data_IF_486257050754
#
_entry.id   IF_486257050754
#
_cell.length_a   1.000
_cell.length_b   1.000
_cell.length_c   1.000
_cell.angle_alpha   90.00
_cell.angle_beta   90.00
_cell.angle_gamma   90.00
#
_symmetry.space_group_name_H-M   'P 1'
#
loop_
_entity.id
_entity.type
_entity.pdbx_description
1 polymer ?
#
# COMPACT_ATOMS: atom_id res chain seq x y z
N UNK A 1 -2.08 79.24 -56.36
CA UNK A 1 -2.44 78.76 -54.74
C UNK A 1 -1.14 78.55 -54.42
N UNK A 2 -0.71 79.17 -53.00
CA UNK A 2 0.66 79.27 -52.61
C UNK A 2 1.06 78.25 -51.19
N UNK A 3 1.79 77.07 -51.46
CA UNK A 3 2.29 76.43 -50.45
C UNK A 3 3.45 77.28 -49.71
N UNK A 4 3.12 77.41 -48.06
CA UNK A 4 4.56 77.90 -46.97
C UNK A 4 4.29 76.02 -46.45
N UNK A 5 5.94 75.46 -46.21
CA UNK A 5 7.10 76.23 -45.57
C UNK A 5 6.87 75.63 -43.80
N UNK A 6 7.65 74.87 -43.94
CA UNK A 6 8.99 74.78 -42.64
C UNK A 6 8.45 75.01 -41.29
N UNK A 7 9.08 74.04 -40.64
CA UNK A 7 10.50 73.61 -40.43
C UNK A 7 10.56 72.84 -39.30
N UNK A 8 11.36 71.89 -39.06
CA UNK A 8 12.29 70.95 -38.30
C UNK A 8 12.84 71.99 -37.02
N UNK A 9 12.88 71.92 -35.79
CA UNK A 9 13.80 71.70 -34.46
C UNK A 9 13.83 70.69 -34.00
N UNK A 10 15.02 70.03 -33.38
CA UNK A 10 15.49 70.44 -32.34
C UNK A 10 15.06 69.03 -31.29
N UNK A 11 16.04 67.74 -31.50
CA UNK A 11 16.86 66.99 -30.60
C UNK A 11 17.45 67.66 -29.11
N UNK A 12 17.49 67.37 -28.14
CA UNK A 12 18.14 67.52 -26.75
C UNK A 12 17.58 68.82 -26.04
N UNK A 13 16.57 68.36 -25.50
CA UNK A 13 16.87 68.77 -24.06
C UNK A 13 15.83 67.56 -23.38
N UNK A 14 16.02 66.38 -22.88
CA UNK A 14 15.72 66.19 -21.13
C UNK A 14 16.06 64.83 -20.92
N UNK A 15 17.47 65.10 -20.79
CA UNK A 15 17.89 63.44 -20.06
C UNK A 15 18.72 64.61 -19.03
N UNK A 16 17.70 64.73 -18.11
CA UNK A 16 17.74 65.32 -16.62
C UNK A 16 16.26 64.63 -15.86
N UNK A 17 15.60 63.83 -15.60
CA UNK A 17 14.60 63.85 -15.00
C UNK A 17 14.18 62.11 -14.77
N UNK A 18 15.24 61.33 -14.63
CA UNK A 18 15.56 59.56 -14.64
C UNK A 18 16.14 59.18 -12.70
N UNK A 19 15.53 60.42 -12.43
CA UNK A 19 16.22 60.51 -10.77
C UNK A 19 15.45 60.84 -9.41
N UNK A 20 14.47 60.62 -9.56
CA UNK A 20 13.31 61.19 -8.22
C UNK A 20 11.95 60.27 -8.29
N UNK A 21 11.92 58.65 -9.27
CA UNK A 21 10.87 58.30 -8.95
C UNK A 21 11.23 56.83 -8.13
N UNK A 22 12.49 56.80 -7.24
CA UNK A 22 12.75 55.84 -6.18
C UNK A 22 11.79 55.67 -5.17
N UNK A 23 11.08 56.55 -4.43
CA UNK A 23 10.55 56.98 -3.37
C UNK A 23 9.12 56.08 -3.14
N UNK A 24 8.46 55.90 -3.98
CA UNK A 24 7.16 55.84 -4.17
C UNK A 24 6.78 54.01 -4.36
N UNK A 25 8.55 53.15 -4.44
CA UNK A 25 8.29 51.90 -4.67
C UNK A 25 8.54 51.12 -2.90
N UNK A 26 8.41 51.64 -2.06
CA UNK A 26 8.27 50.87 -0.58
C UNK A 26 7.60 50.52 -0.33
N UNK A 27 6.29 50.58 -0.26
CA UNK A 27 4.80 50.05 0.23
C UNK A 27 4.46 49.04 -0.85
N UNK A 28 4.70 48.84 -1.99
CA UNK A 28 4.39 47.64 -2.45
C UNK A 28 4.86 45.99 -2.03
N UNK A 29 6.28 46.51 -1.80
CA UNK A 29 7.00 45.55 -1.44
C UNK A 29 6.57 44.70 -0.15
N UNK A 30 6.22 45.14 0.82
CA UNK A 30 5.46 44.68 2.49
C UNK A 30 4.32 43.99 2.41
N UNK A 31 3.38 44.33 1.13
CA UNK A 31 2.66 43.30 0.97
C UNK A 31 2.29 42.08 0.60
N UNK A 32 3.46 41.52 -0.15
CA UNK A 32 3.99 40.73 -1.28
C UNK A 32 4.54 39.76 -0.35
N UNK A 33 5.72 39.88 0.77
CA UNK A 33 6.30 38.42 1.44
C UNK A 33 5.40 38.85 2.45
N UNK A 34 4.36 38.61 3.12
CA UNK A 34 3.06 37.77 4.16
C UNK A 34 2.34 36.71 3.09
N UNK A 35 2.01 37.30 1.68
CA UNK A 35 1.59 36.35 0.82
C UNK A 35 2.17 35.47 0.30
N UNK A 36 3.23 35.47 0.64
CA UNK A 36 4.51 34.45 -0.26
C UNK A 36 5.19 33.54 1.01
N UNK A 37 4.80 33.82 2.80
CA UNK A 37 5.31 33.15 3.73
C UNK A 37 4.10 32.69 4.04
N UNK A 38 2.74 32.87 3.75
CA UNK A 38 1.83 31.59 4.49
C UNK A 38 0.95 31.14 3.39
N UNK A 39 1.96 30.63 2.52
CA UNK A 39 1.64 29.26 1.74
C UNK A 39 2.89 28.06 1.33
N UNK A 40 3.36 28.39 2.32
CA UNK A 40 4.15 27.00 2.99
C UNK A 40 3.67 26.35 4.09
N UNK A 41 2.80 25.94 4.43
CA UNK A 41 2.12 25.24 5.43
C UNK A 41 0.66 24.83 4.77
N UNK A 42 -0.18 23.95 4.47
CA UNK A 42 -1.23 23.88 3.63
C UNK A 42 -0.77 23.11 1.96
N UNK A 43 -0.67 21.98 1.80
CA UNK A 43 -0.84 21.36 0.81
C UNK A 43 0.47 20.71 0.36
N UNK A 44 1.11 19.77 1.22
CA UNK A 44 1.51 18.53 1.35
C UNK A 44 0.40 17.74 0.46
N UNK A 45 0.19 17.84 -0.76
CA UNK A 45 -0.73 16.79 -1.65
C UNK A 45 -0.53 15.62 -0.87
N UNK A 46 -1.86 14.87 -0.09
CA UNK A 46 -1.64 13.91 0.77
C UNK A 46 -2.04 12.98 -1.43
N UNK A 47 -1.03 12.74 -1.36
CA UNK A 47 -1.18 11.79 -3.03
C UNK A 47 -1.83 10.54 -2.88
N UNK A 48 -3.25 10.16 -3.25
CA UNK A 48 -4.24 9.77 -3.36
C UNK A 48 -3.73 8.49 -4.00
N UNK A 49 -2.95 7.33 -3.36
CA UNK A 49 -2.49 6.36 -3.68
C UNK A 49 -3.82 5.96 -4.99
N UNK A 50 -3.64 5.49 -6.27
CA UNK A 50 -4.61 4.89 -6.99
C UNK A 50 -4.77 3.10 -6.51
N UNK A 51 -5.43 2.71 -6.41
CA UNK A 51 -6.09 1.45 -5.53
C UNK A 51 -4.77 0.46 -6.44
N UNK A 52 -5.22 -0.02 -7.52
CA UNK A 52 -3.58 -0.64 -8.44
C UNK A 52 -2.63 -0.65 -7.65
N UNK A 53 -2.01 0.92 -7.47
CA UNK A 53 -0.72 0.87 -7.28
C UNK A 53 -0.89 0.76 -5.22
N UNK A 54 -1.50 0.71 -5.43
CA UNK A 54 -1.11 0.44 -3.22
C UNK A 54 -1.28 -1.37 -3.62
N UNK A 55 -1.97 -1.51 -3.65
CA UNK A 55 -2.01 -3.45 -3.98
C UNK A 55 -1.12 -3.47 -4.84
N UNK A 56 -0.08 -3.32 -5.32
CA UNK A 56 0.99 -3.70 -6.07
C UNK A 56 2.10 -3.95 -4.87
N UNK A 57 2.16 -2.51 -4.20
CA UNK A 57 3.08 -2.56 -2.72
C UNK A 57 2.73 -3.69 -2.21
N UNK A 58 1.51 -3.95 -1.77
CA UNK A 58 1.38 -5.14 -0.86
C UNK A 58 1.66 -6.18 -1.91
N UNK A 59 1.23 -6.86 -2.80
CA UNK A 59 1.37 -7.77 -3.89
C UNK A 59 3.01 -7.70 -3.45
N UNK A 60 3.81 -6.80 -4.23
CA UNK A 60 5.53 -6.92 -3.87
C UNK A 60 5.76 -7.72 -2.40
N UNK A 61 5.18 -7.16 -1.67
CA UNK A 61 5.69 -7.61 -0.01
C UNK A 61 5.06 -8.72 0.42
N UNK A 62 3.91 -9.14 -0.32
CA UNK A 62 3.79 -11.00 -0.52
C UNK A 62 4.55 -11.76 -0.84
N UNK A 63 5.20 -11.01 -2.16
CA UNK A 63 6.14 -11.83 -3.01
C UNK A 63 7.38 -12.08 -1.82
N UNK A 64 7.83 -11.04 -1.74
CA UNK A 64 8.96 -11.02 -0.47
C UNK A 64 8.49 -12.59 0.47
N UNK A 65 7.29 -12.12 1.42
CA UNK A 65 6.98 -13.17 2.34
C UNK A 65 7.47 -14.16 2.08
N UNK A 66 6.39 -14.70 0.68
CA UNK A 66 6.51 -16.26 0.08
C UNK A 66 7.79 -16.37 0.07
N UNK A 67 8.82 -15.72 -0.76
CA UNK A 67 10.24 -16.34 -0.85
C UNK A 67 10.71 -16.42 0.70
N UNK A 68 10.50 -16.12 1.40
CA UNK A 68 10.89 -15.99 2.76
C UNK A 68 10.74 -17.10 3.39
N UNK A 69 9.60 -17.86 3.19
CA UNK A 69 8.82 -18.52 4.44
C UNK A 69 9.00 -20.22 3.55
N UNK A 70 9.22 -19.77 2.22
CA UNK A 70 10.29 -21.09 1.28
C UNK A 70 11.51 -21.53 1.83
N UNK A 71 12.16 -20.10 1.86
CA UNK A 71 13.59 -20.63 2.04
C UNK A 71 13.59 -21.07 3.53
N UNK A 72 13.12 -21.15 4.46
CA UNK A 72 13.31 -21.74 5.52
C UNK A 72 12.07 -22.96 5.49
N UNK A 73 11.25 -22.99 4.79
CA UNK A 73 10.61 -24.57 5.21
C UNK A 73 10.45 -24.67 3.67
N UNK A 74 11.35 -25.70 3.37
CA UNK A 74 11.87 -26.33 2.04
C UNK A 74 11.06 -27.37 1.94
N UNK A 75 10.29 -27.66 2.71
CA UNK A 75 9.25 -29.26 2.62
C UNK A 75 8.52 -28.78 2.34
N UNK A 76 7.60 -27.83 2.52
CA UNK A 76 6.59 -27.25 1.72
C UNK A 76 6.42 -27.01 0.56
N UNK A 77 7.80 -26.51 0.30
CA UNK A 77 8.32 -26.07 -1.22
C UNK A 77 8.36 -27.52 -2.17
N UNK A 78 8.68 -28.55 -1.38
CA UNK A 78 8.86 -29.89 -2.22
C UNK A 78 7.18 -29.84 -2.03
N UNK A 79 6.12 -29.96 -1.34
CA UNK A 79 4.94 -30.18 -1.96
C UNK A 79 4.41 -30.21 -3.66
N UNK A 80 4.73 -28.69 -3.92
CA UNK A 80 4.56 -28.15 -4.69
C UNK A 80 5.31 -28.44 -6.36
N UNK A 81 6.67 -28.06 -6.49
CA UNK A 81 7.87 -27.87 -7.15
C UNK A 81 8.87 -28.73 -6.46
N UNK A 82 10.16 -29.45 -7.39
CA UNK A 82 11.28 -29.62 -7.48
C UNK A 82 12.46 -28.23 -7.97
N UNK A 83 11.70 -26.90 -8.64
CA UNK A 83 12.42 -26.34 -8.36
C UNK A 83 12.74 -25.22 -7.55
N UNK A 84 14.10 -23.86 -7.89
CA UNK A 84 14.19 -23.05 -6.27
C UNK A 84 12.76 -22.60 -5.99
N UNK A 85 12.63 -22.03 -4.67
CA UNK A 85 12.13 -21.12 -4.12
C UNK A 85 11.62 -19.53 -4.92
N UNK A 86 12.40 -18.92 -5.45
CA UNK A 86 12.92 -18.14 -6.70
C UNK A 86 11.78 -18.35 -7.88
N UNK A 87 12.00 -19.67 -8.45
CA UNK A 87 11.42 -19.98 -9.45
C UNK A 87 9.80 -20.30 -9.21
N UNK A 88 9.81 -21.08 -8.19
CA UNK A 88 8.49 -21.26 -7.57
C UNK A 88 7.61 -19.43 -8.24
N UNK A 89 8.21 -19.09 -6.61
CA UNK A 89 7.73 -17.32 -6.51
C UNK A 89 7.52 -16.73 -7.68
N UNK A 90 8.31 -16.55 -8.85
CA UNK A 90 8.42 -16.38 -10.07
C UNK A 90 7.18 -16.44 -10.65
N UNK A 91 6.30 -18.05 -10.73
CA UNK A 91 5.81 -18.66 -11.61
C UNK A 91 4.09 -18.36 -10.96
N UNK A 92 4.40 -18.13 -9.41
CA UNK A 92 2.97 -17.64 -8.70
C UNK A 92 2.72 -16.31 -9.14
N UNK A 93 3.18 -15.48 -9.10
CA UNK A 93 3.18 -14.24 -9.30
C UNK A 93 3.05 -13.85 -11.05
N UNK A 94 3.42 -14.27 -11.78
CA UNK A 94 3.37 -14.09 -13.03
C UNK A 94 2.72 -14.81 -13.93
N UNK A 95 2.18 -16.27 -13.57
CA UNK A 95 1.50 -16.88 -14.08
C UNK A 95 -0.17 -16.42 -14.44
N UNK A 96 -0.60 -16.77 -15.38
CA UNK A 96 -1.65 -17.23 -15.83
C UNK A 96 -3.14 -17.24 -15.41
N UNK A 97 -2.82 -17.67 -13.88
CA UNK A 97 -3.64 -18.99 -13.09
C UNK A 97 -4.71 -18.23 -12.76
N UNK A 98 -4.58 -16.63 -12.59
CA UNK A 98 -5.78 -16.08 -12.30
C UNK A 98 -5.69 -16.12 -10.56
N UNK A 99 -4.78 -16.59 -9.76
CA UNK A 99 -4.39 -17.20 -8.11
C UNK A 99 -5.10 -18.53 -8.02
N UNK A 100 -5.89 -19.60 -8.77
CA UNK A 100 -6.65 -20.46 -8.72
C UNK A 100 -5.82 -21.82 -9.26
N UNK A 101 -5.03 -22.53 -8.12
CA UNK A 101 -4.51 -23.77 -8.06
C UNK A 101 -4.85 -24.86 -7.48
N UNK A 102 -4.89 -26.12 -8.61
CA UNK A 102 -5.56 -27.52 -7.88
C UNK A 102 -4.79 -28.08 -6.78
N UNK A 103 -3.33 -27.35 -6.49
CA UNK A 103 -2.76 -27.75 -5.11
C UNK A 103 -3.69 -27.40 -4.18
N UNK A 104 -4.49 -26.21 -4.13
CA UNK A 104 -4.80 -25.53 -3.02
C UNK A 104 -6.53 -25.93 -3.03
N UNK A 105 -6.65 -26.69 -4.06
CA UNK A 105 -8.32 -26.84 -4.35
C UNK A 105 -8.83 -26.12 -4.75
N UNK A 106 -8.27 -24.81 -5.16
CA UNK A 106 -8.61 -23.56 -6.45
C UNK A 106 -9.63 -22.65 -4.88
N UNK A 107 -9.15 -22.63 -3.95
CA UNK A 107 -9.24 -21.39 -2.89
C UNK A 107 -8.66 -20.49 -2.82
N UNK A 108 -9.30 -19.68 -2.51
CA UNK A 108 -9.43 -18.04 -2.49
C UNK A 108 -9.68 -17.29 -1.29
N UNK A 109 -9.41 -16.18 -0.98
CA UNK A 109 -9.77 -15.51 0.36
C UNK A 109 -9.13 -16.27 1.37
N UNK A 110 -10.19 -15.24 2.53
CA UNK A 110 -9.96 -16.01 3.62
C UNK A 110 -9.98 -17.67 4.19
N UNK A 111 -10.57 -18.19 2.56
CA UNK A 111 -10.48 -19.97 2.34
C UNK A 111 -9.29 -21.14 2.55
N UNK A 112 -8.31 -19.65 1.94
CA UNK A 112 -7.11 -20.29 1.25
C UNK A 112 -5.87 -19.69 2.61
N UNK A 113 -6.42 -18.68 3.28
CA UNK A 113 -5.55 -18.69 4.44
C UNK A 113 -6.11 -20.27 5.58
N UNK A 114 -7.35 -20.12 5.68
CA UNK A 114 -7.79 -21.17 6.93
C UNK A 114 -7.24 -22.56 6.68
N UNK A 115 -7.19 -22.63 4.99
CA UNK A 115 -6.38 -24.35 4.67
C UNK A 115 -4.93 -24.17 5.33
N UNK A 116 -4.05 -23.11 4.62
CA UNK A 116 -2.82 -22.91 5.48
C UNK A 116 -3.04 -23.23 6.78
N UNK A 117 -3.75 -23.37 8.08
CA UNK A 117 -3.77 -23.13 9.33
C UNK A 117 -4.63 -24.16 9.57
N UNK A 118 -4.95 -25.47 8.98
CA UNK A 118 -5.69 -27.01 8.64
C UNK A 118 -4.31 -28.06 9.01
N UNK A 119 -4.64 -28.41 10.43
CA UNK A 119 -3.89 -29.59 11.14
C UNK A 119 -3.60 -30.69 9.87
N UNK A 120 -4.57 -31.08 9.15
CA UNK A 120 -4.72 -32.16 8.44
C UNK A 120 -4.89 -31.59 6.95
N UNK A 121 -4.60 -30.25 6.79
CA UNK A 121 -3.86 -30.35 5.22
C UNK A 121 -2.24 -30.58 4.94
N UNK A 122 -2.04 -31.62 3.96
CA UNK A 122 -0.99 -31.92 4.00
C UNK A 122 -0.40 -31.46 2.66
N UNK A 123 -1.08 -30.40 2.07
CA UNK A 123 -0.13 -30.16 0.90
C UNK A 123 0.49 -28.68 1.39
N UNK A 124 0.77 -27.49 0.24
CA UNK A 124 1.29 -26.70 0.00
C UNK A 124 0.85 -25.44 0.62
N UNK A 125 1.42 -25.43 2.59
CA UNK A 125 0.20 -24.03 2.99
C UNK A 125 0.91 -22.84 3.01
N UNK A 126 2.62 -22.51 2.55
CA UNK A 126 2.76 -21.17 1.87
C UNK A 126 1.79 -20.82 1.12
N UNK A 127 1.94 -21.42 -0.34
CA UNK A 127 1.24 -21.88 -1.39
C UNK A 127 0.18 -21.25 -1.22
N UNK A 128 -0.74 -22.03 -0.19
CA UNK A 128 -2.22 -21.30 -0.07
C UNK A 128 -2.16 -20.55 1.00
N UNK A 129 -1.46 -20.25 1.50
CA UNK A 129 -1.85 -18.48 2.73
C UNK A 129 -1.11 -17.71 1.75
N UNK A 130 -0.32 -17.48 1.07
CA UNK A 130 -0.41 -16.40 0.18
C UNK A 130 -1.11 -16.10 -0.81
N UNK A 131 -1.76 -17.29 -1.10
CA UNK A 131 -2.96 -17.19 -2.38
C UNK A 131 -3.85 -16.24 -1.91
N UNK A 132 -4.31 -16.66 -0.40
CA UNK A 132 -5.56 -16.24 0.64
C UNK A 132 -4.96 -15.10 0.74
N UNK A 133 -4.01 -14.01 1.16
CA UNK A 133 -3.56 -13.13 1.29
C UNK A 133 -4.11 -12.20 -0.29
N UNK A 134 -3.44 -12.68 -1.31
CA UNK A 134 -3.09 -11.86 -1.88
C UNK A 134 -4.73 -11.60 -3.29
N UNK A 135 -5.51 -12.77 -2.98
CA UNK A 135 -6.59 -12.66 -3.74
C UNK A 135 -7.53 -11.58 -2.46
N UNK A 136 -7.47 -11.59 -1.10
CA UNK A 136 -7.93 -10.85 -0.43
C UNK A 136 -7.94 -9.57 -0.43
N UNK A 137 -6.42 -9.11 -0.99
CA UNK A 137 -5.83 -7.97 -0.92
C UNK A 137 -6.57 -7.40 -2.24
N UNK A 138 -6.41 -8.21 -3.59
CA UNK A 138 -7.33 -7.69 -4.68
C UNK A 138 -8.73 -7.05 -4.71
N UNK A 139 -9.34 -7.65 -3.64
CA UNK A 139 -10.81 -7.62 -3.14
C UNK A 139 -10.85 -6.08 -2.09
N UNK A 140 -10.08 -6.07 -1.33
CA UNK A 140 -10.25 -5.30 -0.22
C UNK A 140 -9.27 -3.93 -1.34
N UNK A 141 -8.68 -4.06 -2.14
CA UNK A 141 -8.64 -2.90 -3.24
C UNK A 141 -9.66 -2.32 -4.21
N UNK A 142 -10.81 -3.05 -4.26
CA UNK A 142 -11.50 -3.00 -5.45
C UNK A 142 -11.32 -3.87 -6.63
N UNK A 143 -10.30 -4.65 -6.40
CA UNK A 143 -10.37 -5.31 -8.18
C UNK A 143 -11.06 -6.72 -7.61
N UNK A 144 -11.20 -6.66 -9.65
CA UNK A 144 -12.15 -7.65 -10.12
C UNK A 144 -10.61 -8.71 -9.81
N UNK A 145 -9.80 -8.74 -9.98
CA UNK A 145 -8.62 -9.10 -10.39
C UNK A 145 -7.10 -8.27 -9.87
N UNK A 146 -5.93 -8.86 -10.47
CA UNK A 146 -4.92 -8.40 -9.80
C UNK A 146 -4.32 -7.81 -10.84
N UNK A 147 -5.03 -7.67 -11.96
CA UNK A 147 -4.92 -6.17 -13.89
C UNK A 147 -6.04 -5.50 -13.53
N UNK A 148 -6.98 -5.63 -12.52
CA UNK A 148 -8.34 -4.93 -13.10
C UNK A 148 -9.45 -4.40 -11.58
N UNK A 149 -9.10 -3.00 -11.38
CA UNK A 149 -9.53 -2.09 -10.39
C UNK A 149 -10.51 -1.28 -10.76
N UNK A 150 -11.74 -1.75 -10.76
CA UNK A 150 -12.67 -1.02 -11.30
C UNK A 150 -14.00 -0.41 -10.14
N UNK A 151 -13.85 -1.18 -8.66
CA UNK A 151 -14.84 -0.52 -7.47
C UNK A 151 -13.99 0.87 -6.81
N UNK A 152 -13.95 1.56 -5.91
CA UNK A 152 -13.78 1.99 -4.97
C UNK A 152 -13.20 1.08 -4.14
N UNK A 153 -12.24 1.73 -3.27
CA UNK A 153 -11.82 0.66 -1.99
C UNK A 153 -12.63 1.20 -1.16
N UNK A 154 -13.20 0.05 -0.75
CA UNK A 154 -13.94 0.30 0.71
C UNK A 154 -13.02 -0.29 2.31
N UNK A 155 -13.63 1.25 3.05
CA UNK A 155 -12.20 1.10 4.12
C UNK A 155 -13.00 0.15 5.06
N UNK A 156 -14.09 -0.16 5.11
CA UNK A 156 -14.88 -1.58 5.82
C UNK A 156 -13.74 -2.81 5.82
N UNK A 157 -13.68 -2.93 3.96
CA UNK A 157 -13.29 -4.25 3.76
C UNK A 157 -11.52 -4.35 3.83
N UNK A 158 -10.83 -2.95 3.71
CA UNK A 158 -9.59 -3.06 3.92
C UNK A 158 -9.29 -2.95 5.71
N UNK A 159 -10.20 -2.51 6.31
CA UNK A 159 -10.14 -2.62 7.57
C UNK A 159 -10.18 -4.37 8.11
N UNK A 160 -10.92 -4.82 7.41
CA UNK A 160 -11.18 -6.31 7.74
C UNK A 160 -10.10 -7.38 7.31
N UNK A 161 -9.43 -6.66 5.72
CA UNK A 161 -8.33 -7.16 5.38
C UNK A 161 -6.77 -7.08 6.63
N UNK A 162 -7.23 -6.24 7.22
CA UNK A 162 -5.92 -5.41 8.12
C UNK A 162 -6.16 -6.42 9.10
N UNK A 163 -7.39 -6.73 9.74
CA UNK A 163 -7.97 -7.55 10.91
C UNK A 163 -7.13 -9.40 10.52
N UNK A 164 -7.62 -9.66 9.51
CA UNK A 164 -7.30 -10.88 8.62
C UNK A 164 -5.70 -10.87 8.81
N UNK A 165 -5.05 -9.98 8.91
CA UNK A 165 -3.66 -10.18 8.37
C UNK A 165 -3.00 -10.02 10.01
N UNK A 166 -3.36 -9.03 11.23
CA UNK A 166 -3.37 -9.48 12.03
C UNK A 166 -3.38 -10.87 12.60
N UNK A 167 -5.01 -11.35 12.21
CA UNK A 167 -4.99 -12.61 12.92
C UNK A 167 -4.08 -14.01 12.20
N UNK A 168 -3.71 -13.40 10.81
CA UNK A 168 -2.58 -14.30 10.42
C UNK A 168 -0.94 -14.40 10.95
N UNK A 169 -0.83 -13.15 11.00
CA UNK A 169 0.50 -12.74 11.78
C UNK A 169 0.62 -13.99 13.29
N UNK A 170 -0.44 -13.55 14.12
CA UNK A 170 -0.74 -13.99 14.95
C UNK A 170 -0.31 -15.75 15.21
N UNK A 171 -1.63 -15.90 14.40
CA UNK A 171 -1.08 -17.73 13.54
C UNK A 171 -0.03 -17.88 13.31
N UNK A 172 0.26 -17.31 12.44
CA UNK A 172 2.16 -17.62 12.18
C UNK A 172 3.07 -17.54 12.80
N UNK A 173 3.24 -16.97 13.80
CA UNK A 173 4.01 -16.59 14.78
C UNK A 173 3.78 -17.36 16.42
N UNK A 174 2.64 -17.70 16.46
CA UNK A 174 2.01 -18.36 17.78
C UNK A 174 1.61 -19.81 17.39
N UNK A 175 2.56 -21.03 17.02
CA UNK A 175 1.96 -21.99 16.34
C UNK A 175 1.98 -23.12 17.56
N UNK A 176 0.79 -22.80 18.69
CA UNK A 176 0.31 -23.45 19.71
C UNK A 176 -0.36 -24.80 19.08
N UNK A 177 0.07 -25.75 19.47
CA UNK A 177 -0.42 -27.10 19.13
C UNK A 177 -0.55 -28.08 18.09
N UNK A 178 0.49 -26.92 17.02
CA UNK A 178 0.51 -27.32 15.35
C UNK A 178 1.61 -28.45 15.10
N UNK A 179 1.14 -29.73 14.79
CA UNK A 179 2.19 -30.22 14.57
C UNK A 179 3.57 -30.57 13.66
N UNK A 180 3.06 -29.14 12.50
CA UNK A 180 3.50 -29.12 11.34
C UNK A 180 3.15 -27.45 11.04
N UNK A 181 3.81 -26.38 11.74
CA UNK A 181 3.86 -24.50 11.58
C UNK A 181 4.10 -24.76 10.44
N UNK A 182 3.24 -23.49 9.58
CA UNK A 182 4.24 -22.88 8.64
C UNK A 182 5.97 -22.38 8.64
N UNK A 183 5.57 -22.14 9.87
CA UNK A 183 6.88 -21.57 10.07
C UNK A 183 8.08 -22.10 11.50
N UNK A 184 7.82 -24.16 11.05
CA UNK A 184 8.46 -25.07 12.01
C UNK A 184 10.53 -24.79 11.60
N UNK A 185 10.76 -24.64 10.64
CA UNK A 185 12.04 -25.10 10.05
C UNK A 185 12.50 -23.54 10.26
N UNK A 186 11.67 -22.46 10.14
CA UNK A 186 12.51 -21.18 10.33
C UNK A 186 13.77 -20.49 11.33
N UNK A 187 14.57 -20.23 11.29
CA UNK A 187 15.70 -19.49 12.47
C UNK A 187 14.93 -18.42 13.32
N UNK A 188 14.96 -17.86 14.05
CA UNK A 188 14.88 -16.69 15.27
C UNK A 188 15.04 -15.12 13.87
N UNK A 189 15.87 -15.23 13.52
CA UNK A 189 16.19 -14.33 12.56
C UNK A 189 15.02 -14.41 11.23
N UNK A 190 14.78 -15.39 10.58
CA UNK A 190 14.16 -15.30 9.79
C UNK A 190 12.47 -15.44 10.24
N UNK A 191 12.49 -15.50 11.30
CA UNK A 191 10.57 -15.14 12.35
C UNK A 191 10.71 -14.22 12.23
N UNK A 192 11.98 -13.24 12.59
CA UNK A 192 11.57 -11.62 13.17
C UNK A 192 11.58 -11.05 11.57
N UNK A 193 12.20 -11.51 10.53
CA UNK A 193 11.87 -10.71 8.97
C UNK A 193 10.93 -10.83 8.74
N UNK A 194 10.08 -11.70 9.11
CA UNK A 194 8.86 -12.38 8.39
C UNK A 194 7.78 -11.67 9.35
N UNK A 195 7.82 -11.56 10.80
CA UNK A 195 6.93 -10.79 11.24
C UNK A 195 7.15 -9.23 10.86
N UNK A 196 8.76 -8.70 10.85
CA UNK A 196 8.42 -6.97 10.48
C UNK A 196 8.00 -6.88 8.70
N UNK A 197 8.02 -7.93 8.10
CA UNK A 197 7.40 -8.08 7.10
C UNK A 197 5.83 -8.04 6.85
N UNK A 198 4.85 -8.78 7.69
CA UNK A 198 3.64 -8.35 8.12
C UNK A 198 3.13 -7.14 8.63
N UNK A 199 3.71 -7.07 9.81
CA UNK A 199 4.02 -5.78 10.78
C UNK A 199 3.75 -4.44 9.85
N UNK A 200 5.26 -4.05 9.34
CA UNK A 200 5.13 -3.30 7.92
C UNK A 200 3.45 -3.24 6.98
N UNK A 201 3.39 -4.19 6.59
CA UNK A 201 1.91 -4.83 5.77
C UNK A 201 0.71 -3.96 6.53
N UNK A 202 0.61 -4.25 8.05
CA UNK A 202 -0.37 -3.93 8.22
C UNK A 202 -0.18 -1.96 8.63
N UNK A 203 0.63 -1.86 8.83
CA UNK A 203 0.82 -0.51 9.31
C UNK A 203 0.90 0.54 8.03
N UNK A 204 1.15 -0.05 6.92
CA UNK A 204 1.00 0.57 5.43
C UNK A 204 -0.21 0.43 5.05
N UNK A 205 -1.46 -0.80 5.53
CA UNK A 205 -2.14 -0.47 4.91
C UNK A 205 -3.56 0.14 5.85
N UNK A 206 -2.85 0.15 7.46
CA UNK A 206 -3.80 1.45 8.06
C UNK A 206 -3.36 2.62 7.45
N UNK A 207 -2.11 3.31 7.57
CA UNK A 207 -2.14 4.50 6.71
C UNK A 207 -2.20 4.86 5.49
N UNK A 208 -3.22 3.89 4.71
CA UNK A 208 -3.94 4.09 3.50
C UNK A 208 -5.49 4.15 3.93
N UNK A 209 -5.67 3.53 5.18
CA UNK A 209 -6.88 3.65 5.66
C UNK A 209 -7.76 4.70 6.41
N UNK A 210 -6.07 5.36 6.82
CA UNK A 210 -6.57 6.81 7.43
C UNK A 210 -6.52 7.87 5.67
N UNK A 211 -6.00 7.84 4.91
CA UNK A 211 -5.93 8.57 3.82
C UNK A 211 -7.66 8.47 3.18
N UNK A 212 -8.25 7.50 3.78
CA UNK A 212 -9.65 7.04 2.96
C UNK A 212 -10.36 8.34 3.85
N UNK A 213 -10.67 8.06 5.05
CA UNK A 213 -11.24 8.42 5.91
C UNK A 213 -11.14 10.26 6.05
N UNK A 214 -10.64 10.41 5.05
CA UNK A 214 -10.59 12.23 5.02
C UNK A 214 -12.26 12.91 4.91
N UNK A 215 -12.66 12.41 3.84
CA UNK A 215 -14.10 13.01 3.55
C UNK A 215 -15.26 12.53 4.80
N UNK A 216 -15.39 12.78 5.45
CA UNK A 216 -15.57 13.15 6.56
C UNK A 216 -16.63 12.44 7.66
N UNK A 217 -17.22 11.51 7.05
CA UNK A 217 -17.22 10.10 8.24
C UNK A 217 -16.64 9.31 8.63
N UNK A 218 -16.28 9.21 9.92
CA UNK A 218 -16.22 8.20 10.25
C UNK A 218 -14.61 6.99 10.98
N UNK A 219 -13.98 7.40 10.64
CA UNK A 219 -12.86 6.65 11.25
C UNK A 219 -12.35 7.42 12.23
N UNK A 220 -12.58 7.78 13.47
CA UNK A 220 -12.13 8.30 14.60
C UNK A 220 -11.87 7.19 15.40
N UNK A 221 -11.54 5.84 15.20
CA UNK A 221 -11.20 4.55 16.05
C UNK A 221 -10.64 3.53 14.89
N UNK A 222 -9.64 3.83 14.12
CA UNK A 222 -8.36 3.07 14.39
C UNK A 222 -8.22 1.88 15.09
N UNK A 223 -8.43 1.05 15.54
CA UNK A 223 -8.03 0.15 16.38
C UNK A 223 -6.83 0.43 16.35
N UNK A 224 -6.02 0.61 17.14
CA UNK A 224 -4.33 1.04 17.29
C UNK A 224 -4.63 -0.56 18.36
N UNK A 225 -3.74 -1.26 17.68
CA UNK A 225 -3.82 -2.65 17.84
C UNK A 225 -4.49 -3.69 18.73
N UNK A 226 -5.05 -4.75 18.18
CA UNK A 226 -6.16 -5.90 19.18
C UNK A 226 -4.95 -6.62 19.84
N UNK A 227 -5.56 -7.10 21.28
CA UNK A 227 -4.68 -7.05 21.49
C UNK A 227 -4.73 -8.36 21.32
N UNK A 228 -2.99 -9.62 22.13
CA UNK A 228 -3.25 -10.60 21.76
C UNK A 228 -3.65 -11.33 22.18
N UNK A 229 -4.53 -11.32 23.46
CA UNK A 229 -6.00 -11.96 24.11
C UNK A 229 -6.85 -12.10 22.88
N UNK A 230 -6.93 -11.18 22.44
CA UNK A 230 -8.42 -10.86 21.39
C UNK A 230 -7.99 -11.61 20.01
N UNK A 231 -6.56 -11.76 19.69
CA UNK A 231 -6.88 -12.53 18.14
C UNK A 231 -6.37 -13.50 18.67
N UNK A 232 -6.19 -14.51 19.75
CA UNK A 232 -6.01 -16.01 20.29
C UNK A 232 -7.31 -16.73 19.91
N UNK A 233 -8.32 -15.84 19.96
CA UNK A 233 -9.79 -16.34 19.63
C UNK A 233 -10.54 -15.60 18.51
N UNK A 234 -9.67 -14.68 18.10
CA UNK A 234 -10.37 -14.42 16.44
C UNK A 234 -10.37 -15.23 15.34
N UNK A 235 -11.04 -15.10 14.66
CA UNK A 235 -11.54 -15.71 13.53
C UNK A 235 -11.48 -14.45 11.93
N UNK A 236 -10.72 -15.62 10.98
CA UNK A 236 -10.48 -14.40 9.66
C UNK A 236 -12.20 -14.45 9.33
N UNK A 237 -12.37 -13.55 9.07
CA UNK A 237 -13.41 -12.66 8.41
C UNK A 237 -13.86 -12.64 7.14
N UNK A 238 -14.59 -13.13 5.95
CA UNK A 238 -14.63 -12.64 4.85
C UNK A 238 -15.24 -11.53 4.80
N UNK A 239 -14.65 -10.48 3.79
CA UNK A 239 -14.74 -9.51 2.75
C UNK A 239 -16.24 -9.71 2.22
N UNK A 240 -16.94 -8.11 1.84
CA UNK A 240 -18.27 -7.84 1.74
C UNK A 240 -17.85 -7.73 -0.13
N UNK A 241 -19.03 -7.92 -0.74
CA UNK A 241 -18.80 -8.29 -2.26
C UNK A 241 -18.75 -6.78 -2.92
#
# INVERSE_FOLDING_TARGET
MTVPAMTIPKLATFITLCLISQVCCSAALAKQKSAQHQSKIVNAETRTIAPRQAFKMQSDTLRKLMLQLYECNPKDLHKSTKVSAQELVQWVFEGPFGWKFEAIKQLQSVNAISLSFDENYQGDRVLSLITGLHTMLVKAYGGENEFKFTKRISPENLQLAIQNIEVTKFKLLNTFNHADPINTDCSNNQIKEIENTLTNTIKQMHQHLLTLGHDGSTIENARENISAVDLQSAELTELHD
#
